data_IF_297285241381
#
_entry.id   IF_297285241381
#
_cell.length_a   1.000
_cell.length_b   1.000
_cell.length_c   1.000
_cell.angle_alpha   90.00
_cell.angle_beta   90.00
_cell.angle_gamma   90.00
#
_symmetry.space_group_name_H-M   'P 1'
#
loop_
_entity.id
_entity.type
_entity.pdbx_description
1 polymer ?
#
# COMPACT_ATOMS: atom_id res chain seq x y z
N UNK A 1 33.98 -19.09 -31.72
CA UNK A 1 33.97 -19.57 -30.55
C UNK A 1 32.59 -19.20 -30.36
N UNK A 2 31.43 -19.90 -29.53
CA UNK A 2 30.31 -19.36 -29.00
C UNK A 2 30.48 -19.23 -27.69
N UNK A 3 30.41 -18.42 -27.04
CA UNK A 3 30.23 -18.04 -25.77
C UNK A 3 29.23 -18.40 -25.19
N UNK A 4 29.34 -19.87 -25.04
CA UNK A 4 27.48 -20.13 -24.13
C UNK A 4 27.69 -19.48 -22.51
N UNK A 5 26.85 -18.78 -22.70
CA UNK A 5 26.08 -18.55 -21.39
C UNK A 5 25.13 -19.18 -20.77
N UNK A 6 26.42 -19.60 -19.60
CA UNK A 6 25.92 -20.57 -18.44
C UNK A 6 24.17 -20.30 -18.14
N UNK A 7 23.36 -20.60 -18.18
CA UNK A 7 21.84 -20.75 -17.70
C UNK A 7 21.85 -20.85 -16.57
N UNK A 8 21.61 -19.83 -15.54
CA UNK A 8 21.13 -20.11 -14.00
C UNK A 8 21.19 -21.66 -13.70
N UNK A 9 22.39 -21.98 -12.77
CA UNK A 9 22.08 -23.10 -11.82
C UNK A 9 20.81 -23.48 -11.32
N UNK A 10 20.45 -24.91 -10.90
CA UNK A 10 19.13 -25.44 -10.69
C UNK A 10 19.37 -24.79 -9.32
N UNK A 11 20.44 -24.51 -8.24
CA UNK A 11 20.85 -23.91 -7.19
C UNK A 11 19.94 -22.50 -7.40
N UNK A 12 20.42 -21.77 -8.39
CA UNK A 12 19.82 -20.32 -8.54
C UNK A 12 18.49 -20.42 -8.69
N UNK A 13 17.83 -21.38 -9.26
CA UNK A 13 16.42 -21.37 -9.05
C UNK A 13 15.55 -21.64 -8.34
N UNK A 14 16.20 -22.58 -7.24
CA UNK A 14 15.49 -23.10 -6.15
C UNK A 14 15.79 -22.04 -5.22
N UNK A 15 16.78 -20.94 -5.09
CA UNK A 15 17.06 -19.63 -4.34
C UNK A 15 15.54 -18.65 -4.95
N UNK A 16 15.84 -18.57 -5.98
CA UNK A 16 14.52 -17.33 -6.81
C UNK A 16 12.95 -18.39 -6.52
N UNK A 17 12.99 -19.38 -6.42
CA UNK A 17 11.45 -19.66 -5.89
C UNK A 17 11.43 -19.18 -4.38
N UNK A 18 12.05 -19.77 -3.41
CA UNK A 18 11.97 -19.86 -2.31
C UNK A 18 11.50 -18.10 -2.12
N UNK A 19 12.66 -17.25 -2.59
CA UNK A 19 12.08 -15.82 -2.69
C UNK A 19 10.97 -15.48 -2.70
N UNK A 20 10.10 -16.04 -3.86
CA UNK A 20 9.18 -15.68 -4.13
C UNK A 20 8.01 -16.13 -3.76
N UNK A 21 7.82 -17.53 -2.89
CA UNK A 21 6.97 -17.54 -2.30
C UNK A 21 7.23 -17.02 -0.84
N UNK A 22 8.48 -16.88 -0.28
CA UNK A 22 8.27 -15.72 1.17
C UNK A 22 7.72 -14.47 0.54
N UNK A 23 7.61 -13.78 -0.61
CA UNK A 23 7.22 -12.51 -1.05
C UNK A 23 5.83 -12.37 -0.79
N UNK A 24 5.33 -14.12 -1.30
CA UNK A 24 3.57 -13.77 -0.98
C UNK A 24 3.16 -14.49 -0.30
N UNK A 25 3.73 -15.19 0.98
CA UNK A 25 3.37 -15.22 2.11
C UNK A 25 3.76 -14.21 2.67
N UNK A 26 4.35 -13.18 3.12
CA UNK A 26 4.47 -11.84 3.52
C UNK A 26 3.13 -11.14 3.00
N UNK A 27 2.99 -11.31 1.74
CA UNK A 27 1.87 -10.50 1.28
C UNK A 27 0.61 -10.66 1.70
N UNK A 28 0.42 -11.77 1.81
CA UNK A 28 -1.13 -12.95 1.95
C UNK A 28 -1.20 -12.58 3.86
N UNK A 29 -0.14 -12.20 4.32
CA UNK A 29 -0.04 -11.82 5.64
C UNK A 29 -0.28 -10.59 6.36
N UNK A 30 0.31 -9.70 5.44
CA UNK A 30 -0.22 -8.18 5.64
C UNK A 30 -1.64 -8.18 5.04
N UNK A 31 -2.09 -8.67 4.08
CA UNK A 31 -3.80 -8.21 3.41
C UNK A 31 -4.45 -8.97 4.77
N UNK A 32 -4.23 -10.29 5.08
CA UNK A 32 -4.97 -10.62 6.45
C UNK A 32 -5.21 -9.65 8.18
N UNK A 33 -3.90 -9.29 7.87
CA UNK A 33 -3.55 -8.13 9.04
C UNK A 33 -4.43 -6.82 8.69
N UNK A 34 -4.74 -6.43 7.26
CA UNK A 34 -5.03 -5.34 7.06
C UNK A 34 -6.87 -5.47 7.10
N UNK A 35 -6.88 -6.87 6.74
CA UNK A 35 -9.06 -6.89 6.99
C UNK A 35 -9.39 -7.05 8.31
N UNK A 36 -8.24 -7.54 9.30
CA UNK A 36 -8.87 -8.28 10.59
C UNK A 36 -8.66 -6.60 11.20
N UNK A 37 -7.53 -5.73 11.31
CA UNK A 37 -7.64 -4.17 11.87
C UNK A 37 -8.00 -3.38 10.90
N UNK A 38 -8.99 -3.19 10.16
CA UNK A 38 -9.60 -2.36 9.03
C UNK A 38 -9.95 -1.06 9.84
N UNK A 39 -10.76 -1.05 10.90
CA UNK A 39 -11.34 -0.38 11.71
C UNK A 39 -10.29 0.44 12.30
N UNK A 40 -9.35 0.06 13.32
CA UNK A 40 -8.15 0.39 13.84
C UNK A 40 -7.62 1.07 12.90
N UNK A 41 -7.14 0.64 12.09
CA UNK A 41 -5.99 1.54 10.94
C UNK A 41 -6.75 2.63 9.91
N UNK A 42 -8.19 2.56 9.28
CA UNK A 42 -8.77 3.49 8.79
C UNK A 42 -8.71 4.84 10.28
N UNK A 43 -8.77 4.48 11.48
CA UNK A 43 -8.97 5.47 12.34
C UNK A 43 -7.73 6.39 12.50
N UNK A 44 -6.61 5.37 12.79
CA UNK A 44 -5.61 5.97 12.90
C UNK A 44 -4.65 6.33 12.10
N UNK A 45 -5.23 5.86 10.30
CA UNK A 45 -4.91 7.07 8.88
C UNK A 45 -5.54 8.20 9.08
N UNK A 46 -6.94 8.20 8.94
CA UNK A 46 -7.42 9.49 9.15
C UNK A 46 -7.17 10.58 9.93
N UNK A 47 -6.98 10.22 11.39
CA UNK A 47 -6.32 10.83 12.32
C UNK A 47 -5.03 11.28 11.77
N UNK A 48 -4.00 10.73 11.68
CA UNK A 48 -2.91 11.00 10.92
C UNK A 48 -2.31 11.69 9.64
N UNK A 49 -3.49 11.75 9.04
CA UNK A 49 -3.50 12.66 7.48
C UNK A 49 -4.17 13.63 7.61
N UNK A 50 -4.97 14.07 8.51
CA UNK A 50 -5.16 15.62 9.32
C UNK A 50 -4.50 16.18 10.22
N UNK A 51 -3.35 15.24 11.08
CA UNK A 51 -2.26 15.92 12.32
C UNK A 51 -1.64 16.56 11.16
N UNK A 52 -0.97 15.88 9.96
CA UNK A 52 0.25 15.93 8.87
C UNK A 52 -0.89 16.88 8.06
N UNK A 53 -1.72 17.42 8.07
CA UNK A 53 -2.36 18.54 6.95
C UNK A 53 -1.93 17.84 5.40
N UNK A 54 -2.58 16.71 5.59
CA UNK A 54 -2.39 15.51 4.42
C UNK A 54 -3.67 15.66 3.37
N UNK A 55 -5.02 15.86 4.44
CA UNK A 55 -6.11 16.17 4.08
C UNK A 55 -7.03 17.05 5.14
N UNK A 56 -7.89 17.87 3.95
CA UNK A 56 -8.86 18.68 4.97
C UNK A 56 -10.17 18.03 4.81
N UNK A 57 -11.12 18.04 5.80
CA UNK A 57 -12.01 17.30 5.53
C UNK A 57 -13.43 17.94 5.95
N UNK A 58 -14.84 17.79 5.38
CA UNK A 58 -16.00 18.21 6.45
C UNK A 58 -16.32 17.20 7.37
N UNK A 59 -16.04 15.43 7.63
CA UNK A 59 -16.53 14.95 8.22
C UNK A 59 -15.20 13.45 8.95
N UNK A 60 -14.61 13.64 9.50
CA UNK A 60 -13.82 12.44 10.06
C UNK A 60 -14.24 10.82 9.89
N UNK A 61 -15.78 11.10 10.45
CA UNK A 61 -15.82 9.90 10.48
C UNK A 61 -16.33 9.21 8.69
N UNK A 62 -17.03 10.11 7.91
CA UNK A 62 -17.00 9.98 6.67
C UNK A 62 -15.92 9.27 6.35
N UNK A 63 -14.74 9.91 6.21
CA UNK A 63 -13.49 9.44 5.71
C UNK A 63 -12.78 8.14 6.11
N UNK A 64 -13.18 7.70 7.58
CA UNK A 64 -12.71 6.56 8.42
C UNK A 64 -13.55 5.45 8.37
N UNK A 65 -14.93 6.07 7.27
CA UNK A 65 -15.98 4.34 6.79
C UNK A 65 -14.91 4.51 5.46
N UNK A 66 -14.94 5.12 4.75
CA UNK A 66 -14.35 4.96 3.69
C UNK A 66 -13.50 4.14 3.31
N UNK A 67 -12.13 4.13 4.33
CA UNK A 67 -10.78 4.11 4.42
C UNK A 67 -11.06 2.18 4.79
N UNK A 68 -11.77 2.11 5.89
CA UNK A 68 -12.50 0.93 6.22
C UNK A 68 -12.92 0.08 5.09
N UNK A 69 -13.80 0.40 4.59
CA UNK A 69 -14.16 -0.24 2.95
C UNK A 69 -12.68 -0.67 1.92
N UNK A 70 -12.00 0.53 1.81
CA UNK A 70 -10.61 0.89 1.04
C UNK A 70 -10.20 -0.40 1.55
N UNK A 71 -9.94 -0.19 2.99
CA UNK A 71 -9.14 -1.70 3.35
C UNK A 71 -9.42 -3.20 3.72
N UNK A 72 -10.74 -3.30 3.39
CA UNK A 72 -11.01 -4.55 2.95
C UNK A 72 -11.94 -5.34 1.32
N UNK A 73 -11.68 -3.95 1.27
CA UNK A 73 -11.53 -4.46 -0.53
C UNK A 73 -10.21 -4.71 -1.06
N UNK A 74 -9.21 -4.02 -0.51
CA UNK A 74 -7.76 -4.08 -0.96
C UNK A 74 -7.05 -5.59 -0.40
N UNK A 75 -8.07 -6.31 0.75
CA UNK A 75 -7.39 -7.75 0.97
C UNK A 75 -8.18 -8.42 0.31
N UNK A 76 -9.27 -8.29 -0.61
CA UNK A 76 -10.16 -9.41 -1.49
C UNK A 76 -9.51 -8.63 -2.92
N UNK A 77 -8.77 -8.09 -3.35
CA UNK A 77 -8.27 -7.06 -5.16
C UNK A 77 -7.52 -8.56 -5.81
N UNK A 78 -7.79 -8.39 -6.98
CA UNK A 78 -6.75 -8.85 -7.49
C UNK A 78 -5.46 -8.68 -7.45
N UNK A 79 -4.43 -9.14 -7.69
CA UNK A 79 -2.92 -8.48 -7.92
C UNK A 79 -2.59 -7.82 -8.78
N UNK A 80 -3.10 -8.10 -10.04
CA UNK A 80 -2.93 -6.85 -11.44
C UNK A 80 -3.39 -6.18 -11.00
N UNK A 81 -4.76 -5.70 -10.16
CA UNK A 81 -5.31 -4.46 -10.16
C UNK A 81 -4.69 -3.70 -9.18
N UNK A 82 -4.01 -4.11 -7.90
CA UNK A 82 -3.14 -3.60 -7.12
C UNK A 82 -1.82 -3.03 -7.57
N UNK A 83 -1.38 -3.73 -8.44
CA UNK A 83 -0.17 -3.70 -9.16
C UNK A 83 -0.14 -2.19 -10.14
N UNK A 84 -1.33 -2.67 -11.24
CA UNK A 84 -1.68 -1.59 -11.94
C UNK A 84 -1.90 -0.02 -11.28
N UNK A 85 -2.82 -0.43 -10.43
CA UNK A 85 -3.18 1.29 -9.10
C UNK A 85 -1.67 1.70 -9.08
N UNK A 86 -0.87 0.74 -8.50
CA UNK A 86 0.52 1.40 -7.66
C UNK A 86 1.90 1.83 -8.74
N UNK A 87 1.42 1.42 -9.99
CA UNK A 87 2.12 1.56 -11.06
C UNK A 87 3.33 2.58 -10.90
N UNK A 88 2.44 4.05 -11.12
CA UNK A 88 2.92 5.57 -11.20
C UNK A 88 3.97 5.69 -10.10
N UNK A 89 3.23 5.12 -8.70
CA UNK A 89 4.78 5.35 -7.72
C UNK A 89 5.60 4.19 -6.83
N UNK A 90 5.62 3.46 -8.26
CA UNK A 90 6.36 1.78 -7.81
C UNK A 90 7.75 2.20 -7.54
N UNK A 91 8.71 3.90 -8.09
CA UNK A 91 9.85 3.98 -7.81
C UNK A 91 10.05 4.89 -6.94
N UNK A 92 8.89 5.10 -6.16
CA UNK A 92 8.93 6.48 -5.05
C UNK A 92 9.85 6.44 -3.86
N UNK A 93 10.56 5.47 -3.53
CA UNK A 93 11.53 4.90 -2.40
C UNK A 93 11.88 2.98 -2.66
N UNK A 94 13.14 2.88 -2.22
CA UNK A 94 13.91 1.75 -2.61
C UNK A 94 13.26 0.27 -2.08
N UNK A 95 12.81 0.31 -1.18
CA UNK A 95 11.96 -0.79 -0.61
C UNK A 95 10.09 -0.70 -0.43
N UNK A 96 9.44 0.07 -1.28
CA UNK A 96 7.91 0.43 -0.45
C UNK A 96 7.36 -0.72 -0.36
N UNK A 97 6.44 0.28 0.88
CA UNK A 97 5.13 -0.95 1.54
C UNK A 97 4.23 -0.78 0.26
N UNK A 98 3.92 -2.04 -0.38
CA UNK A 98 2.58 -2.09 -1.53
C UNK A 98 1.18 -1.74 -0.94
N UNK A 99 1.08 -1.83 0.14
CA UNK A 99 -0.07 -1.42 0.78
C UNK A 99 -0.41 0.58 0.99
N UNK A 100 0.87 1.03 1.52
CA UNK A 100 1.52 1.93 1.54
C UNK A 100 1.13 2.81 0.48
N UNK A 101 1.73 2.21 -0.91
CA UNK A 101 1.68 2.84 -2.62
C UNK A 101 0.65 2.76 -2.47
N UNK A 102 -0.46 2.40 -2.35
CA UNK A 102 -1.93 1.77 -3.16
C UNK A 102 -2.87 2.72 -2.06
N UNK A 103 -2.68 2.96 -0.68
CA UNK A 103 -2.80 4.21 -0.29
C UNK A 103 -2.73 5.22 -0.35
N UNK A 104 -1.49 5.71 -0.98
CA UNK A 104 -1.23 7.27 -1.69
C UNK A 104 -1.66 7.07 -2.91
N UNK A 105 -1.64 6.43 -3.76
CA UNK A 105 -2.74 6.99 -4.87
C UNK A 105 -4.20 6.63 -4.69
N UNK A 106 -4.82 6.12 -3.64
CA UNK A 106 -5.73 6.20 -3.44
C UNK A 106 -6.44 7.39 -2.97
N UNK A 107 -5.41 8.09 -2.21
CA UNK A 107 -5.53 9.35 -1.10
C UNK A 107 -5.43 10.33 -2.15
N UNK A 108 -4.52 10.67 -3.65
CA UNK A 108 -4.19 11.35 -4.28
C UNK A 108 -4.93 11.53 -5.01
N UNK A 109 -6.05 10.69 -5.94
CA UNK A 109 -6.33 10.46 -7.18
C UNK A 109 -7.98 10.29 -6.96
N UNK A 110 -8.10 9.06 -5.87
CA UNK A 110 -9.90 8.48 -5.55
C UNK A 110 -10.43 9.48 -4.77
N UNK A 111 -9.97 9.77 -3.23
CA UNK A 111 -9.87 10.41 -2.87
C UNK A 111 -10.55 11.83 -2.42
N UNK A 112 -9.85 12.47 -3.77
CA UNK A 112 -10.54 13.78 -3.79
C UNK A 112 -11.59 14.01 -4.35
N UNK A 113 -12.23 12.95 -5.15
CA UNK A 113 -13.55 12.86 -5.42
C UNK A 113 -15.09 12.92 -4.14
N UNK A 114 -14.11 12.28 -3.28
CA UNK A 114 -15.21 12.28 -2.19
C UNK A 114 -15.55 13.32 -1.70
N UNK A 115 -16.95 13.43 -1.99
CA UNK A 115 -17.80 15.05 -1.05
C UNK A 115 -17.64 15.15 0.26
N UNK A 116 -16.84 14.52 1.07
CA UNK A 116 -16.55 15.08 2.58
C UNK A 116 -15.36 15.73 2.30
N UNK A 117 -14.30 15.23 1.00
CA UNK A 117 -12.87 16.32 1.27
C UNK A 117 -13.03 17.25 0.67
N UNK A 118 -12.40 18.22 1.38
CA UNK A 118 -12.19 19.66 1.07
C UNK A 118 -11.02 19.99 0.29
N UNK A 119 -10.34 19.23 0.70
CA UNK A 119 -8.45 19.43 -0.18
C UNK A 119 -7.50 18.49 0.29
N UNK A 120 -6.96 17.68 -0.50
CA UNK A 120 -5.50 16.92 -0.76
C UNK A 120 -4.57 17.51 -0.79
N UNK A 121 -3.36 17.35 0.22
CA UNK A 121 -1.84 18.16 0.01
C UNK A 121 -0.85 16.97 0.20
N UNK A 122 0.06 18.14 0.20
CA UNK A 122 1.59 17.13 0.21
C UNK A 122 1.99 16.57 -1.63
N UNK A 123 3.59 16.32 -1.59
CA UNK A 123 3.78 15.60 -1.93
C UNK A 123 3.52 14.03 -2.29
N UNK A 124 3.76 12.96 -3.57
CA UNK A 124 3.91 11.83 -3.16
C UNK A 124 4.43 10.79 -2.46
N UNK A 125 5.73 11.65 -1.68
CA UNK A 125 6.50 10.88 -0.82
C UNK A 125 6.19 11.46 0.40
N UNK A 126 5.64 12.73 0.49
CA UNK A 126 5.31 13.09 1.86
C UNK A 126 3.54 12.49 2.18
N UNK A 127 2.81 12.24 1.31
CA UNK A 127 1.88 11.61 1.71
C UNK A 127 2.33 9.59 1.72
N UNK A 128 2.93 9.29 0.96
CA UNK A 128 3.67 8.18 1.45
C UNK A 128 4.07 7.62 2.82
N UNK A 129 4.82 8.40 3.02
CA UNK A 129 5.41 8.21 4.56
C UNK A 129 4.69 8.54 5.75
N UNK A 130 3.83 9.63 5.13
CA UNK A 130 2.35 10.03 6.41
C UNK A 130 1.42 8.34 6.34
N UNK A 131 1.16 8.05 5.16
CA UNK A 131 0.64 6.82 4.95
C UNK A 131 1.43 5.27 5.89
N UNK A 132 2.79 5.40 5.54
CA UNK A 132 3.65 4.61 5.82
C UNK A 132 4.25 4.25 7.20
N UNK A 133 3.60 5.26 8.03
CA UNK A 133 3.90 5.42 9.67
C UNK A 133 2.85 4.77 10.37
N UNK A 134 1.79 4.48 9.70
CA UNK A 134 0.57 3.40 9.90
C UNK A 134 0.95 2.40 10.16
N UNK A 135 1.32 1.84 8.40
CA UNK A 135 1.16 0.47 7.78
C UNK A 135 2.41 -0.38 8.05
N UNK A 136 3.56 0.55 8.12
CA UNK A 136 4.60 -0.47 8.89
C UNK A 136 4.32 -1.56 9.77
N UNK A 137 3.64 -1.25 10.65
CA UNK A 137 3.48 -2.01 11.62
C UNK A 137 3.13 -3.42 11.58
N UNK A 138 2.54 -3.46 10.35
CA UNK A 138 1.90 -4.76 10.17
C UNK A 138 2.89 -5.93 8.71
N UNK A 139 4.09 -5.04 8.60
CA UNK A 139 4.71 -5.63 7.63
C UNK A 139 5.82 -6.33 8.42
N UNK A 140 5.69 -7.53 7.81
CA UNK A 140 7.15 -8.51 8.95
C UNK A 140 8.14 -8.58 8.59
N UNK A 141 8.70 -8.28 9.28
CA UNK A 141 10.40 -7.90 10.29
C UNK A 141 11.15 -9.21 9.80
#
# INVERSE_FOLDING_TARGET
MAKVFTGASNATNKTIQAIDRKREQERRQMLSLLFKNAEELAMRLVQRLMDEHIIETTSDRALRETYVDVLRALSNMEDFDIQYKIAPLRNLTNDPNFISLYLTQYTIEDLMEHPKVQDVFGDDLEVYKVIDSVFDRIRPK
#
